data_IF_490970995255
#
_entry.id   IF_490970995255
#
_cell.length_a   1.000
_cell.length_b   1.000
_cell.length_c   1.000
_cell.angle_alpha   90.00
_cell.angle_beta   90.00
_cell.angle_gamma   90.00
#
_symmetry.space_group_name_H-M   'P 1'
#
loop_
_entity.id
_entity.type
_entity.pdbx_description
1 polymer ?
#
# COMPACT_ATOMS: atom_id res chain seq x y z
N UNK A 1 44.08 55.80 3.95
CA UNK A 1 43.08 56.38 3.26
C UNK A 1 42.59 55.86 2.26
N UNK A 2 41.53 54.55 2.87
CA UNK A 2 40.37 54.59 3.74
C UNK A 2 39.38 55.27 3.04
N UNK A 3 38.32 54.47 2.32
CA UNK A 3 36.85 54.94 2.55
C UNK A 3 35.89 54.45 1.51
N UNK A 4 35.31 53.53 1.66
CA UNK A 4 33.66 53.00 1.85
C UNK A 4 33.13 53.65 0.98
N UNK A 5 32.43 52.41 0.33
CA UNK A 5 31.14 52.78 -0.63
C UNK A 5 30.36 51.39 -0.61
N UNK A 6 28.97 51.83 0.26
CA UNK A 6 28.44 51.04 1.01
C UNK A 6 27.35 49.96 -0.44
N UNK A 7 27.52 48.90 0.28
CA UNK A 7 26.08 48.07 -0.79
C UNK A 7 24.53 48.36 0.19
N UNK A 8 23.46 48.62 -0.42
CA UNK A 8 22.22 48.73 0.51
C UNK A 8 21.97 47.70 0.45
N UNK A 9 21.52 46.77 1.84
CA UNK A 9 20.85 46.03 2.82
C UNK A 9 19.59 45.15 2.10
N UNK A 10 19.60 44.10 1.47
CA UNK A 10 18.46 43.77 1.15
C UNK A 10 17.42 43.04 2.11
N UNK A 11 16.23 43.90 1.93
CA UNK A 11 15.64 43.34 3.21
C UNK A 11 14.74 41.78 3.06
N UNK A 12 15.09 40.93 3.93
CA UNK A 12 15.65 39.58 3.75
C UNK A 12 13.84 39.15 4.50
N UNK A 13 13.03 39.18 3.45
CA UNK A 13 11.56 37.91 4.17
C UNK A 13 11.70 36.55 4.89
N UNK A 14 11.01 36.58 6.14
CA UNK A 14 11.62 35.67 6.87
C UNK A 14 10.87 34.28 6.21
N UNK A 15 11.42 32.87 6.26
CA UNK A 15 10.81 32.01 5.98
C UNK A 15 9.76 31.59 7.01
N UNK A 16 8.58 31.52 6.26
CA UNK A 16 7.31 30.58 6.95
C UNK A 16 7.54 29.22 7.10
N UNK A 17 8.80 28.88 7.44
CA UNK A 17 8.94 27.17 8.10
C UNK A 17 9.24 27.00 9.27
N UNK A 18 8.77 27.66 10.17
CA UNK A 18 8.71 27.05 11.71
C UNK A 18 7.93 27.25 12.71
N UNK A 19 6.93 26.93 12.85
CA UNK A 19 6.02 27.95 13.74
C UNK A 19 4.71 26.26 13.66
N UNK A 20 4.67 25.30 13.99
CA UNK A 20 3.87 24.57 14.31
C UNK A 20 4.62 23.10 15.40
N UNK A 21 5.50 23.41 15.65
CA UNK A 21 6.10 22.14 16.64
C UNK A 21 6.34 22.66 18.31
N UNK A 22 5.91 24.09 18.93
CA UNK A 22 6.44 24.11 19.77
C UNK A 22 4.88 24.54 21.03
N UNK A 23 3.82 23.56 20.37
CA UNK A 23 2.55 23.45 21.46
C UNK A 23 2.52 22.34 21.94
N UNK A 24 3.72 21.00 21.58
CA UNK A 24 3.16 19.61 21.82
C UNK A 24 4.09 19.29 23.08
N UNK A 25 5.38 20.19 23.64
CA UNK A 25 6.53 19.59 24.61
C UNK A 25 6.34 20.69 25.79
N UNK A 26 4.90 21.38 25.96
CA UNK A 26 4.90 22.11 27.78
C UNK A 26 4.19 21.22 28.32
N UNK A 27 3.24 19.98 27.96
CA UNK A 27 2.41 19.54 28.74
C UNK A 27 2.92 18.18 29.65
N UNK A 28 4.12 17.77 29.49
CA UNK A 28 5.02 16.98 30.47
C UNK A 28 5.65 16.99 31.68
N UNK A 29 4.88 18.17 32.69
CA UNK A 29 5.84 18.39 33.63
C UNK A 29 4.76 18.60 34.55
N UNK A 30 4.03 17.35 35.45
CA UNK A 30 3.61 17.54 36.79
C UNK A 30 3.14 16.02 36.73
N UNK A 31 3.76 14.94 37.52
CA UNK A 31 2.36 14.33 38.80
C UNK A 31 3.10 12.98 39.05
N UNK A 32 3.09 12.35 40.48
CA UNK A 32 3.93 11.14 41.07
C UNK A 32 3.49 10.04 40.54
N UNK A 33 4.76 9.01 40.67
CA UNK A 33 4.83 7.49 41.35
C UNK A 33 3.84 7.08 41.90
N UNK A 34 2.52 6.33 41.23
CA UNK A 34 1.93 5.44 42.25
C UNK A 34 1.13 4.14 41.04
N UNK A 35 1.10 3.08 41.39
CA UNK A 35 0.34 2.19 41.15
C UNK A 35 -0.59 1.69 39.93
N UNK A 36 0.02 0.45 39.95
CA UNK A 36 -0.53 -0.42 38.43
C UNK A 36 -2.25 -0.24 38.07
N UNK A 37 -2.51 -0.38 36.74
CA UNK A 37 -4.00 -0.26 36.80
C UNK A 37 -3.70 -0.12 34.78
N UNK A 38 -4.63 -1.27 34.56
CA UNK A 38 -4.62 -1.70 33.11
C UNK A 38 -5.13 -0.26 32.16
N UNK A 39 -4.65 -0.08 31.28
CA UNK A 39 -4.75 1.45 30.54
C UNK A 39 -4.58 0.72 29.04
N UNK A 40 -5.98 0.51 28.67
CA UNK A 40 -6.52 0.56 27.16
C UNK A 40 -6.41 1.76 27.28
N UNK A 41 -5.26 2.52 25.92
CA UNK A 41 -4.92 3.76 25.64
C UNK A 41 -6.24 4.24 24.64
N UNK A 42 -7.25 4.97 24.95
CA UNK A 42 -8.58 5.55 23.97
C UNK A 42 -7.65 6.65 23.37
N UNK A 43 -7.48 6.07 22.09
CA UNK A 43 -7.26 7.26 21.21
C UNK A 43 -8.47 9.23 21.01
N UNK A 44 -7.46 9.69 21.64
CA UNK A 44 -8.51 10.87 22.18
C UNK A 44 -8.53 11.76 20.57
N UNK A 45 -10.22 11.55 20.03
CA UNK A 45 -10.44 12.21 19.36
C UNK A 45 -10.93 13.73 19.54
N UNK A 46 -10.68 14.94 18.72
CA UNK A 46 -11.06 16.23 18.71
C UNK A 46 -12.94 16.02 19.23
N UNK A 47 -12.92 17.02 20.06
CA UNK A 47 -14.68 16.89 20.26
C UNK A 47 -15.29 18.27 19.52
N UNK A 48 -15.71 18.18 18.45
CA UNK A 48 -15.85 19.22 18.15
C UNK A 48 -16.95 19.16 16.82
N UNK A 49 -18.20 17.94 17.30
CA UNK A 49 -19.09 17.65 16.30
C UNK A 49 -20.64 17.68 16.83
N UNK A 50 -21.62 18.71 16.61
CA UNK A 50 -22.60 18.74 16.80
C UNK A 50 -23.72 17.85 15.09
N UNK A 51 -24.00 16.91 15.12
CA UNK A 51 -24.37 16.58 13.67
C UNK A 51 -26.12 17.83 13.47
N UNK A 52 -25.63 18.06 12.29
CA UNK A 52 -27.10 18.64 11.49
C UNK A 52 -27.71 17.35 10.64
N UNK A 53 -28.85 17.15 10.86
CA UNK A 53 -29.83 16.24 10.33
C UNK A 53 -30.09 16.11 8.81
N UNK A 54 -29.96 15.43 8.06
CA UNK A 54 -30.49 15.62 7.06
C UNK A 54 -31.32 14.11 6.76
N UNK A 55 -32.33 14.42 6.14
CA UNK A 55 -33.80 14.00 6.08
C UNK A 55 -33.76 12.87 5.09
N UNK A 56 -32.63 12.09 4.59
CA UNK A 56 -32.92 10.65 4.00
C UNK A 56 -32.79 9.27 4.88
N UNK A 57 -33.60 7.96 4.06
CA UNK A 57 -33.00 6.95 4.65
C UNK A 57 -31.73 6.33 5.33
N UNK A 58 -31.61 6.42 6.50
CA UNK A 58 -30.30 6.93 7.32
C UNK A 58 -29.38 5.25 6.78
N UNK A 59 -27.92 5.50 5.75
CA UNK A 59 -27.45 4.25 5.82
C UNK A 59 -26.80 3.62 6.69
N UNK A 60 -26.95 2.42 6.96
CA UNK A 60 -26.16 2.24 7.92
C UNK A 60 -24.88 1.94 8.24
N UNK A 61 -23.91 1.50 9.26
CA UNK A 61 -22.52 0.98 9.64
C UNK A 61 -22.31 -0.32 8.12
N UNK A 62 -23.22 -1.09 8.38
CA UNK A 62 -23.39 -2.92 7.72
C UNK A 62 -23.24 -2.53 6.46
N UNK A 63 -23.91 -1.58 5.93
CA UNK A 63 -24.54 -1.52 4.41
C UNK A 63 -23.50 -0.61 3.60
N UNK A 64 -22.48 0.16 4.65
CA UNK A 64 -21.68 0.61 4.10
C UNK A 64 -20.28 -0.43 3.97
N UNK A 65 -20.06 -1.41 4.86
CA UNK A 65 -19.52 -2.44 4.98
C UNK A 65 -19.48 -3.26 3.56
N UNK A 66 -20.81 -3.75 3.24
CA UNK A 66 -21.39 -4.17 1.80
C UNK A 66 -20.41 -3.80 0.83
N UNK A 67 -20.88 -2.13 0.63
CA UNK A 67 -20.88 -1.21 -0.33
C UNK A 67 -19.27 -1.89 -0.38
N UNK A 68 -18.48 -1.50 0.71
CA UNK A 68 -16.89 -1.49 0.70
C UNK A 68 -16.60 -3.16 -0.12
N UNK A 69 -16.93 -4.16 0.80
CA UNK A 69 -16.77 -5.73 0.10
C UNK A 69 -17.59 -5.72 -1.28
N UNK A 70 -18.56 -5.14 -1.94
CA UNK A 70 -18.72 -5.84 -3.11
C UNK A 70 -17.50 -5.15 -4.10
N UNK A 71 -16.48 -3.55 -3.59
CA UNK A 71 -16.21 -3.07 -4.51
C UNK A 71 -15.04 -4.07 -4.35
N UNK A 72 -14.24 -5.00 -3.49
CA UNK A 72 -13.64 -6.02 -3.46
C UNK A 72 -14.13 -7.11 -4.58
N UNK A 73 -15.42 -7.60 -4.74
CA UNK A 73 -15.63 -8.48 -5.25
C UNK A 73 -15.27 -8.86 -7.09
N UNK A 74 -15.23 -7.09 -7.69
CA UNK A 74 -15.25 -6.90 -8.94
C UNK A 74 -13.73 -7.00 -8.99
N UNK A 75 -13.11 -8.14 -9.70
CA UNK A 75 -12.06 -9.10 -10.11
C UNK A 75 -12.37 -9.27 -12.09
N UNK A 76 -11.69 -8.60 -12.43
CA UNK A 76 -11.26 -8.95 -13.97
C UNK A 76 -10.07 -9.36 -14.19
N UNK A 77 -10.08 -10.84 -13.88
CA UNK A 77 -9.49 -11.86 -14.16
C UNK A 77 -7.70 -11.65 -13.51
N UNK A 78 -6.86 -12.37 -13.97
CA UNK A 78 -5.80 -12.00 -12.73
C UNK A 78 -5.14 -10.93 -12.96
N UNK A 79 -5.54 -9.49 -13.88
CA UNK A 79 -4.90 -7.94 -13.84
C UNK A 79 -5.17 -7.36 -11.59
N UNK A 80 -4.41 -7.02 -11.70
CA UNK A 80 -3.89 -6.16 -9.95
C UNK A 80 -4.62 -4.77 -11.06
N UNK A 81 -5.54 -4.37 -10.08
CA UNK A 81 -6.51 -3.33 -10.38
C UNK A 81 -6.70 -2.04 -9.20
N UNK A 82 -5.66 -1.72 -8.20
CA UNK A 82 -5.14 -0.74 -7.24
C UNK A 82 -5.78 0.15 -7.10
N UNK A 83 -6.61 0.77 -8.46
CA UNK A 83 -7.14 2.42 -8.73
C UNK A 83 -8.03 2.53 -7.54
N UNK A 84 -9.10 1.87 -7.58
CA UNK A 84 -10.33 1.89 -6.54
C UNK A 84 -9.93 2.43 -5.04
N UNK A 85 -9.52 1.11 -5.06
CA UNK A 85 -8.92 1.03 -3.37
C UNK A 85 -7.88 1.68 -2.85
N UNK A 86 -6.76 2.38 -3.75
CA UNK A 86 -6.00 3.33 -3.35
C UNK A 86 -6.67 4.63 -2.96
N UNK A 87 -7.50 4.75 -3.87
CA UNK A 87 -8.16 6.01 -3.60
C UNK A 87 -9.12 6.42 -2.41
N UNK A 88 -9.95 5.16 -2.04
CA UNK A 88 -10.22 5.37 -0.84
C UNK A 88 -9.90 5.12 0.46
N UNK A 89 -8.83 4.15 0.33
CA UNK A 89 -7.82 4.39 1.53
C UNK A 89 -7.44 5.43 1.62
N UNK A 90 -6.91 6.71 0.43
CA UNK A 90 -6.69 8.22 0.71
C UNK A 90 -7.34 8.79 1.53
N UNK A 91 -8.55 8.88 0.75
CA UNK A 91 -9.72 9.52 1.47
C UNK A 91 -10.42 9.37 2.51
N UNK A 92 -10.45 7.56 3.40
CA UNK A 92 -10.36 7.49 4.47
C UNK A 92 -9.42 7.92 5.61
N UNK A 93 -8.23 7.75 4.99
CA UNK A 93 -6.93 9.02 6.31
C UNK A 93 -7.52 10.54 6.02
N UNK A 94 -7.82 10.71 4.87
CA UNK A 94 -7.74 12.17 5.20
C UNK A 94 -8.87 12.45 5.55
N UNK A 95 -10.43 11.68 5.40
CA UNK A 95 -11.31 12.21 6.28
C UNK A 95 -11.49 11.73 7.63
N UNK A 96 -10.73 10.82 8.41
CA UNK A 96 -9.96 10.88 9.81
C UNK A 96 -9.13 11.96 9.96
N UNK A 97 -8.47 12.46 9.36
CA UNK A 97 -7.65 14.11 9.77
C UNK A 97 -8.93 15.19 9.49
N UNK A 98 -10.65 15.23 9.13
CA UNK A 98 -11.11 16.13 9.45
C UNK A 98 -11.10 16.66 7.91
N UNK A 99 -10.99 16.03 6.97
CA UNK A 99 -10.73 16.61 5.57
C UNK A 99 -11.77 15.93 4.96
N UNK A 100 -13.05 16.42 4.10
CA UNK A 100 -13.85 15.62 3.76
C UNK A 100 -14.40 15.82 2.01
N UNK A 101 -13.26 16.72 1.86
CA UNK A 101 -13.31 17.44 0.29
C UNK A 101 -11.87 17.33 -0.23
N UNK A 102 -11.70 16.80 -1.75
CA UNK A 102 -10.84 16.17 -1.97
C UNK A 102 -11.03 16.81 -3.47
N UNK A 103 -10.40 17.77 -3.47
CA UNK A 103 -9.68 18.74 -5.02
C UNK A 103 -9.02 17.77 -6.09
N UNK A 104 -8.88 17.65 -6.84
CA UNK A 104 -8.45 17.12 -7.88
C UNK A 104 -6.44 17.44 -8.16
N UNK A 105 -6.43 18.51 -8.11
CA UNK A 105 -5.12 18.53 -7.85
C UNK A 105 -4.25 18.47 -6.60
N UNK A 106 -5.10 18.53 -5.50
CA UNK A 106 -4.11 18.01 -4.52
C UNK A 106 -4.30 16.39 -4.24
N UNK A 107 -5.10 15.80 -4.73
CA UNK A 107 -5.33 14.25 -4.90
C UNK A 107 -4.47 13.44 -6.23
N UNK A 108 -4.48 14.70 -7.43
CA UNK A 108 -3.97 13.68 -8.24
C UNK A 108 -2.57 13.03 -7.97
N UNK A 109 -1.58 13.98 -7.33
CA UNK A 109 0.01 13.58 -7.40
C UNK A 109 0.35 12.71 -6.25
N UNK A 110 -0.47 12.70 -4.74
CA UNK A 110 -0.24 11.64 -3.84
C UNK A 110 -1.40 10.34 -4.53
N UNK A 111 -2.31 10.50 -5.12
CA UNK A 111 -2.44 9.02 -5.55
C UNK A 111 -1.85 8.62 -6.61
N UNK A 112 -1.16 9.30 -7.33
CA UNK A 112 -0.02 8.58 -7.76
C UNK A 112 1.11 8.51 -8.22
N UNK A 113 1.49 8.99 -7.13
CA UNK A 113 2.52 8.12 -5.78
C UNK A 113 2.19 6.83 -5.49
N UNK A 114 1.23 6.51 -4.72
CA UNK A 114 0.55 5.45 -4.78
C UNK A 114 0.38 4.64 -5.36
N UNK A 115 -0.12 4.74 -6.49
CA UNK A 115 -0.09 3.81 -7.53
C UNK A 115 0.92 3.28 -8.43
N UNK A 116 1.94 4.47 -8.11
CA UNK A 116 3.41 4.20 -8.48
C UNK A 116 4.28 3.28 -7.56
N UNK A 117 4.11 3.12 -6.43
CA UNK A 117 4.79 2.74 -4.82
C UNK A 117 3.98 1.23 -5.26
N UNK A 118 2.58 0.85 -5.23
CA UNK A 118 1.72 -0.16 -4.62
C UNK A 118 0.81 -0.38 -5.91
N UNK A 119 0.84 -0.25 -7.21
CA UNK A 119 -0.01 -0.45 -7.87
C UNK A 119 1.07 -1.30 -9.23
N UNK A 120 0.35 -2.06 -9.85
CA UNK A 120 1.27 -2.71 -11.66
C UNK A 120 1.88 -1.75 -11.97
N UNK A 121 3.53 -2.13 -12.44
CA UNK A 121 4.14 -1.09 -13.06
C UNK A 121 3.73 -0.88 -14.53
N UNK A 122 3.25 0.48 -14.28
CA UNK A 122 2.56 0.60 -15.94
C UNK A 122 3.44 2.06 -15.96
N UNK A 123 3.40 2.28 -17.86
CA UNK A 123 3.90 3.87 -18.01
C UNK A 123 2.95 4.75 -18.19
N UNK A 124 1.73 4.71 -17.82
CA UNK A 124 0.77 5.91 -17.33
C UNK A 124 -0.02 5.14 -16.41
N UNK A 125 0.03 6.14 -14.86
CA UNK A 125 -1.07 5.77 -13.61
C UNK A 125 -1.63 7.28 -14.06
N UNK A 126 -3.12 7.18 -14.96
CA UNK A 126 -3.80 8.31 -14.70
C UNK A 126 -4.90 8.03 -13.58
N UNK A 127 -4.90 9.36 -13.10
CA UNK A 127 -6.06 9.14 -12.21
C UNK A 127 -7.25 8.82 -12.32
N UNK A 128 -7.31 8.13 -13.19
CA UNK A 128 -9.17 7.81 -13.80
C UNK A 128 -9.99 6.81 -12.37
N UNK A 129 -9.35 6.71 -11.38
CA UNK A 129 -10.44 6.04 -10.02
C UNK A 129 -10.87 7.26 -9.79
N UNK A 130 -10.45 8.28 -9.77
CA UNK A 130 -11.24 10.23 -9.27
C UNK A 130 -12.83 9.84 -9.68
N UNK A 131 -13.11 9.57 -11.21
CA UNK A 131 -14.30 9.95 -11.71
C UNK A 131 -14.55 8.51 -11.86
N UNK A 132 -14.72 7.51 -11.80
CA UNK A 132 -15.04 5.77 -11.67
C UNK A 132 -15.58 5.48 -10.75
N UNK A 133 -15.12 5.70 -9.62
CA UNK A 133 -15.67 5.20 -8.15
C UNK A 133 -17.18 6.00 -7.95
N UNK A 134 -17.73 6.63 -8.77
CA UNK A 134 -19.58 7.19 -8.27
C UNK A 134 -20.15 6.48 -8.48
N UNK A 135 -19.83 5.33 -9.39
CA UNK A 135 -20.81 4.21 -9.61
C UNK A 135 -20.86 2.28 -8.34
N UNK A 136 -19.79 3.08 -7.83
CA UNK A 136 -20.34 2.28 -6.45
C UNK A 136 -20.95 2.44 -5.29
N UNK A 137 -21.35 3.75 -5.05
CA UNK A 137 -21.94 4.31 -3.88
C UNK A 137 -21.15 5.26 -2.94
N UNK A 138 -19.74 5.07 -3.45
CA UNK A 138 -19.18 5.19 -2.28
C UNK A 138 -18.24 6.22 -2.52
N UNK A 139 -17.99 7.66 -3.68
CA UNK A 139 -17.80 8.69 -3.81
C UNK A 139 -19.07 9.63 -4.74
N UNK A 140 -18.62 11.09 -4.68
CA UNK A 140 -19.38 11.75 -5.35
C UNK A 140 -18.27 12.89 -5.70
N UNK A 141 -18.55 13.56 -7.03
CA UNK A 141 -17.81 14.73 -7.55
C UNK A 141 -18.62 15.89 -7.82
N UNK A 142 -18.22 17.08 -7.98
CA UNK A 142 -18.58 18.54 -8.03
C UNK A 142 -17.56 19.14 -8.98
N UNK A 143 -17.92 19.72 -9.94
CA UNK A 143 -17.43 20.81 -10.58
C UNK A 143 -17.23 20.02 -11.74
N UNK A 144 -17.27 18.73 -12.18
CA UNK A 144 -16.71 18.19 -13.26
C UNK A 144 -17.93 18.50 -14.93
N UNK A 145 -18.82 19.09 -14.92
CA UNK A 145 -19.90 19.78 -16.00
C UNK A 145 -19.28 20.08 -17.18
N UNK A 146 -18.12 20.76 -17.09
CA UNK A 146 -17.70 21.02 -17.87
C UNK A 146 -16.34 20.11 -18.40
N UNK A 147 -16.07 19.25 -18.14
CA UNK A 147 -14.87 18.22 -18.31
C UNK A 147 -15.38 17.35 -19.55
N UNK A 148 -14.35 17.56 -20.76
CA UNK A 148 -14.69 17.39 -21.76
C UNK A 148 -14.45 15.33 -21.03
N UNK A 149 -14.90 14.48 -22.44
CA UNK A 149 -14.22 12.92 -22.04
C UNK A 149 -13.95 12.45 -23.47
N UNK A 150 -13.25 11.80 -23.43
CA UNK A 150 -12.97 10.49 -24.37
C UNK A 150 -14.21 9.56 -24.80
N UNK A 151 -14.14 9.11 -26.12
CA UNK A 151 -15.02 8.23 -26.60
C UNK A 151 -15.51 7.20 -25.69
N UNK A 152 -14.34 6.57 -24.70
CA UNK A 152 -13.97 5.66 -23.64
C UNK A 152 -14.43 6.12 -22.42
N UNK A 153 -15.50 7.77 -21.98
CA UNK A 153 -15.90 8.13 -20.97
C UNK A 153 -14.60 8.45 -20.32
N UNK A 154 -13.74 8.12 -20.37
CA UNK A 154 -12.10 9.35 -19.65
C UNK A 154 -12.64 10.67 -19.86
N UNK A 155 -12.17 11.31 -18.57
CA UNK A 155 -11.61 12.74 -18.87
C UNK A 155 -10.26 13.10 -19.44
N UNK A 156 -10.62 14.22 -19.85
CA UNK A 156 -9.20 15.12 -20.39
C UNK A 156 -8.49 15.32 -19.44
N UNK A 157 -7.21 15.45 -18.61
CA UNK A 157 -6.82 15.83 -17.25
C UNK A 157 -6.21 16.58 -17.63
N UNK A 158 -6.11 17.42 -18.48
CA UNK A 158 -5.92 19.24 -18.95
C UNK A 158 -6.94 19.95 -18.63
N UNK A 159 -8.39 19.48 -19.04
CA UNK A 159 -9.34 20.05 -18.16
C UNK A 159 -9.62 19.47 -16.81
N UNK A 160 -9.28 18.38 -16.02
CA UNK A 160 -9.53 18.26 -14.81
C UNK A 160 -8.52 18.77 -13.95
N UNK A 161 -7.22 19.25 -14.37
CA UNK A 161 -6.57 19.98 -13.83
C UNK A 161 -6.77 21.40 -13.62
N UNK A 162 -7.02 22.12 -15.06
CA UNK A 162 -7.80 23.35 -15.03
C UNK A 162 -9.18 23.77 -13.97
N UNK A 163 -10.48 22.85 -13.94
CA UNK A 163 -11.33 22.87 -13.77
C UNK A 163 -11.65 22.34 -11.59
N UNK A 164 -10.59 22.37 -11.79
CA UNK A 164 -9.96 21.21 -10.25
C UNK A 164 -11.52 20.33 -9.40
N UNK A 165 -12.35 19.84 -9.87
CA UNK A 165 -13.28 19.05 -9.52
C UNK A 165 -12.83 18.18 -7.75
N UNK A 166 -13.70 18.11 -7.50
CA UNK A 166 -13.73 18.31 -5.92
C UNK A 166 -14.63 16.85 -5.59
N UNK A 167 -14.02 16.13 -4.91
CA UNK A 167 -14.32 14.34 -4.70
C UNK A 167 -14.76 14.55 -3.45
N UNK A 168 -15.52 13.73 -3.13
CA UNK A 168 -16.28 13.51 -1.45
C UNK A 168 -16.81 12.07 -1.33
N UNK A 169 -16.79 11.79 -0.02
CA UNK A 169 -17.60 11.14 0.02
C UNK A 169 -19.32 11.17 0.22
N UNK A 170 -20.50 10.32 -0.38
CA UNK A 170 -21.31 10.73 -0.61
C UNK A 170 -22.28 11.64 0.96
N UNK A 171 -22.74 12.05 1.26
CA UNK A 171 -23.14 12.55 2.87
C UNK A 171 -24.05 11.97 3.57
N UNK A 172 -24.43 10.70 3.10
CA UNK A 172 -24.79 9.70 3.82
C UNK A 172 -23.32 8.74 4.43
N UNK A 173 -22.85 8.44 3.34
CA UNK A 173 -21.64 7.37 3.71
C UNK A 173 -20.83 8.70 4.81
N UNK A 174 -20.76 9.87 4.71
CA UNK A 174 -19.76 11.06 5.53
C UNK A 174 -20.46 10.82 6.82
N UNK A 175 -22.18 10.74 6.63
CA UNK A 175 -22.67 11.10 7.80
C UNK A 175 -22.43 9.53 9.15
N UNK A 176 -22.10 8.41 8.27
CA UNK A 176 -21.64 7.05 9.11
C UNK A 176 -20.57 7.21 9.44
N UNK A 177 -19.29 7.71 8.88
CA UNK A 177 -18.04 7.71 9.00
C UNK A 177 -17.83 8.48 10.22
N UNK A 178 -18.38 9.46 10.49
CA UNK A 178 -18.27 10.82 11.54
C UNK A 178 -18.80 10.05 12.94
N UNK A 179 -20.10 9.41 12.78
CA UNK A 179 -20.52 9.11 13.54
C UNK A 179 -19.92 7.37 14.20
N UNK A 180 -19.12 6.97 13.50
CA UNK A 180 -18.56 5.71 13.71
C UNK A 180 -16.68 5.70 13.50
N UNK A 181 -16.19 6.74 13.75
CA UNK A 181 -14.38 6.84 13.81
C UNK A 181 -13.76 5.67 13.87
N UNK A 182 -14.19 4.24 14.53
CA UNK A 182 -13.43 3.24 14.24
C UNK A 182 -13.83 2.49 13.44
N UNK A 183 -14.81 2.90 12.64
CA UNK A 183 -15.03 1.97 11.48
C UNK A 183 -14.48 2.47 10.31
N UNK A 184 -13.63 3.36 10.28
CA UNK A 184 -12.74 3.91 9.29
C UNK A 184 -11.65 2.81 9.06
N UNK A 185 -10.77 2.40 10.33
CA UNK A 185 -10.12 1.49 11.13
C UNK A 185 -10.38 0.46 10.10
N UNK A 186 -10.96 -0.22 10.47
CA UNK A 186 -12.45 -1.44 9.67
C UNK A 186 -12.12 -1.38 8.19
N UNK A 187 -12.75 -0.12 7.89
CA UNK A 187 -12.98 -0.23 6.51
C UNK A 187 -11.48 -0.63 5.62
N UNK A 188 -10.33 0.01 6.55
CA UNK A 188 -9.05 0.47 5.88
C UNK A 188 -8.25 -1.08 5.91
N UNK A 189 -8.32 -1.76 6.57
CA UNK A 189 -8.13 -3.56 6.82
C UNK A 189 -8.99 -3.79 6.54
N UNK A 190 -10.28 -4.00 5.61
CA UNK A 190 -10.47 -5.15 4.88
C UNK A 190 -10.56 -4.69 3.62
N UNK A 191 -10.04 -3.27 2.91
CA UNK A 191 -9.72 -2.61 1.81
C UNK A 191 -7.97 -3.54 1.65
N UNK A 192 -7.24 -3.31 2.71
CA UNK A 192 -5.69 -3.59 2.51
C UNK A 192 -6.02 -5.77 2.41
N UNK A 193 -6.84 -5.92 3.16
CA UNK A 193 -6.27 -7.12 3.07
C UNK A 193 -7.54 -8.11 2.12
N UNK A 194 -8.39 -7.31 1.21
CA UNK A 194 -8.67 -7.81 -0.06
C UNK A 194 -8.22 -7.61 -1.24
N UNK A 195 -7.15 -6.49 -0.72
CA UNK A 195 -6.81 -5.84 -2.67
C UNK A 195 -5.06 -6.25 -2.95
N UNK A 196 -4.59 -6.17 -1.69
CA UNK A 196 -3.21 -6.08 -1.25
C UNK A 196 -2.31 -7.50 -0.76
N UNK A 197 -1.08 -7.44 -0.86
CA UNK A 197 -0.58 -8.60 -0.05
C UNK A 197 -0.17 -8.14 1.40
N UNK A 198 -0.11 -9.24 2.32
CA UNK A 198 0.42 -8.45 3.41
C UNK A 198 1.60 -7.79 3.79
N UNK A 199 2.16 -8.02 3.08
CA UNK A 199 3.79 -7.26 3.19
C UNK A 199 3.66 -5.84 2.28
N UNK A 200 2.76 -5.60 2.03
CA UNK A 200 2.23 -4.32 1.38
C UNK A 200 1.93 -3.11 2.67
N UNK A 201 0.93 -4.14 3.27
CA UNK A 201 -0.48 -2.89 4.73
C UNK A 201 0.94 -2.06 5.35
N UNK A 202 2.14 -2.54 6.09
CA UNK A 202 2.63 -1.82 6.86
C UNK A 202 3.34 -0.61 5.95
N UNK A 203 3.73 -0.86 4.71
CA UNK A 203 4.31 0.24 4.09
C UNK A 203 3.30 1.15 3.57
N UNK A 204 1.59 0.33 3.18
CA UNK A 204 0.67 1.38 2.68
C UNK A 204 0.12 1.89 3.82
N UNK A 205 0.07 1.42 5.13
CA UNK A 205 -0.56 2.40 5.90
C UNK A 205 0.42 3.64 6.61
N UNK A 206 1.94 3.31 6.97
CA UNK A 206 2.40 4.25 6.80
C UNK A 206 2.64 5.58 5.67
N UNK A 207 2.44 5.06 4.25
CA UNK A 207 2.90 6.33 3.22
C UNK A 207 1.21 7.29 3.40
N UNK A 208 0.26 6.66 4.01
CA UNK A 208 -1.07 7.11 4.51
C UNK A 208 -1.16 8.25 5.64
N UNK A 209 0.16 7.91 6.25
CA UNK A 209 -0.16 8.91 7.41
C UNK A 209 -0.62 8.31 8.68
N UNK A 210 -1.08 6.79 8.52
CA UNK A 210 -1.69 6.06 9.57
C UNK A 210 -0.79 5.24 10.32
N UNK A 211 -0.05 5.31 12.02
CA UNK A 211 -0.15 4.37 12.96
C UNK A 211 -0.31 2.81 12.57
N UNK A 212 1.25 2.06 11.87
CA UNK A 212 0.59 0.56 11.67
C UNK A 212 0.66 -0.10 12.84
N UNK A 213 0.71 0.30 14.10
CA UNK A 213 0.77 -0.65 15.40
C UNK A 213 -0.81 0.03 15.66
N UNK A 214 -1.14 1.32 15.85
CA UNK A 214 -2.49 1.33 16.47
C UNK A 214 -3.76 1.18 15.55
N UNK A 215 -3.68 0.50 14.44
CA UNK A 215 -4.51 0.16 13.07
C UNK A 215 -4.74 -1.46 13.56
N UNK A 216 -3.43 -1.92 13.16
CA UNK A 216 -3.81 -3.47 13.54
C UNK A 216 -3.33 -4.61 14.49
N UNK A 217 -3.50 -3.10 15.60
CA UNK A 217 -3.29 -4.17 17.06
C UNK A 217 -4.43 -5.16 17.05
N UNK A 218 -5.87 -4.68 17.28
CA UNK A 218 -6.56 -5.22 17.28
C UNK A 218 -6.91 -6.85 16.29
N UNK A 219 -6.29 -6.77 15.64
CA UNK A 219 -6.05 -8.46 15.03
C UNK A 219 -5.11 -8.37 14.38
N UNK A 220 -3.78 -8.65 14.95
CA UNK A 220 -2.73 -9.43 14.68
C UNK A 220 -3.10 -10.83 14.73
N UNK A 221 -4.18 -11.28 14.24
CA UNK A 221 -4.62 -12.53 13.88
C UNK A 221 -4.16 -12.13 11.88
N UNK A 222 -2.89 -11.93 12.12
CA UNK A 222 -2.61 -12.25 10.63
C UNK A 222 -2.91 -13.28 9.76
N UNK A 223 -4.25 -12.95 8.88
CA UNK A 223 -5.18 -14.42 8.79
C UNK A 223 -4.31 -15.53 8.14
N UNK A 224 -4.00 -16.44 9.12
CA UNK A 224 -3.23 -17.43 9.13
C UNK A 224 -2.91 -17.89 7.75
N UNK A 225 -1.53 -17.75 6.76
CA UNK A 225 -1.34 -18.19 5.63
C UNK A 225 -1.49 -19.67 5.77
N UNK A 226 -1.90 -20.45 4.69
CA UNK A 226 -2.16 -21.50 4.61
C UNK A 226 -1.38 -22.55 5.17
N UNK A 227 -1.34 -23.13 6.56
CA UNK A 227 -0.33 -23.94 7.29
C UNK A 227 0.22 -24.65 6.23
N UNK A 228 -0.38 -25.35 5.76
CA UNK A 228 0.10 -26.69 4.29
C UNK A 228 0.90 -26.05 3.20
N UNK A 229 -0.05 -24.89 2.65
CA UNK A 229 1.01 -24.17 1.45
C UNK A 229 2.91 -24.13 2.18
N UNK A 230 2.20 -23.24 3.24
CA UNK A 230 4.03 -22.65 3.56
C UNK A 230 4.31 -23.95 4.21
N UNK A 231 4.06 -25.06 4.76
CA UNK A 231 5.25 -26.13 4.92
C UNK A 231 5.45 -26.92 3.48
N UNK A 232 4.42 -27.09 2.50
CA UNK A 232 4.93 -27.51 1.55
C UNK A 232 5.69 -26.92 0.64
N UNK A 233 6.14 -25.90 0.29
CA UNK A 233 7.40 -25.06 0.43
C UNK A 233 8.53 -24.95 0.57
N UNK A 234 8.32 -24.59 2.32
CA UNK A 234 10.09 -24.97 2.74
C UNK A 234 10.22 -26.48 2.76
N UNK A 235 9.34 -27.30 3.18
CA UNK A 235 9.93 -28.27 2.73
C UNK A 235 10.80 -28.78 1.54
N UNK A 236 10.16 -28.07 0.41
CA UNK A 236 10.70 -28.52 -1.15
C UNK A 236 12.19 -27.75 -1.07
N UNK A 237 12.08 -26.37 -0.44
CA UNK A 237 13.59 -25.92 -0.46
C UNK A 237 14.20 -26.21 0.70
N UNK A 238 14.06 -27.25 1.68
CA UNK A 238 15.07 -27.65 2.24
C UNK A 238 14.85 -26.67 3.48
N UNK A 239 13.79 -25.98 3.97
CA UNK A 239 13.89 -24.78 4.71
C UNK A 239 15.11 -23.29 4.80
N UNK A 240 15.43 -23.15 3.83
CA UNK A 240 15.95 -22.49 3.18
C UNK A 240 16.31 -21.28 2.18
N UNK A 241 16.20 -20.16 2.61
CA UNK A 241 15.86 -19.51 1.32
C UNK A 241 16.22 -19.49 -0.40
N UNK A 242 15.52 -19.44 -1.18
CA UNK A 242 16.26 -20.45 -2.58
C UNK A 242 17.23 -19.12 -3.16
N UNK A 243 17.09 -17.93 -2.59
CA UNK A 243 17.93 -16.71 -3.65
C UNK A 243 19.62 -17.24 -2.58
N UNK A 244 19.55 -16.63 -1.04
CA UNK A 244 20.91 -16.59 -0.44
C UNK A 244 21.06 -17.77 0.26
N UNK A 245 19.97 -18.83 0.36
CA UNK A 245 20.42 -20.10 1.58
C UNK A 245 20.35 -19.70 2.96
N UNK A 246 19.99 -18.27 3.29
CA UNK A 246 19.50 -17.95 4.68
C UNK A 246 19.01 -19.16 5.26
N UNK A 247 19.18 -19.42 6.07
CA UNK A 247 18.54 -20.73 7.28
C UNK A 247 19.01 -20.43 8.68
N UNK A 248 17.97 -20.30 9.64
CA UNK A 248 18.58 -19.53 11.19
C UNK A 248 17.31 -20.71 11.69
N UNK A 249 18.05 -21.29 13.00
CA UNK A 249 16.80 -21.50 13.53
C UNK A 249 16.89 -21.09 15.56
N UNK A 250 15.96 -20.85 15.88
CA UNK A 250 16.28 -20.75 17.86
C UNK A 250 15.61 -21.99 18.00
N UNK A 251 16.27 -22.97 18.57
CA UNK A 251 15.54 -24.06 19.06
C UNK A 251 15.46 -24.65 17.57
N UNK A 252 13.61 -25.57 17.79
CA UNK A 252 13.48 -26.15 16.74
C UNK A 252 12.86 -25.00 15.65
N UNK A 253 12.91 -23.32 16.15
CA UNK A 253 11.77 -22.98 15.60
C UNK A 253 12.81 -21.97 14.52
N UNK A 254 12.10 -22.30 13.01
CA UNK A 254 12.77 -21.80 12.02
C UNK A 254 12.47 -20.26 11.90
N UNK A 255 13.56 -19.29 11.62
CA UNK A 255 13.58 -17.95 11.95
C UNK A 255 13.97 -17.11 10.57
N UNK A 256 13.01 -16.20 10.00
CA UNK A 256 13.41 -15.72 8.71
C UNK A 256 13.03 -15.45 7.50
N UNK A 257 12.74 -16.91 7.59
CA UNK A 257 12.54 -17.90 6.22
C UNK A 257 10.52 -18.29 6.42
N UNK A 258 9.87 -18.08 4.71
CA UNK A 258 8.72 -18.28 4.79
C UNK A 258 8.46 -18.34 3.24
N UNK A 259 7.05 -19.34 3.01
CA UNK A 259 7.22 -19.13 1.64
C UNK A 259 6.08 -18.06 1.20
N UNK A 260 6.78 -17.53 -0.25
CA UNK A 260 6.63 -16.60 -1.33
C UNK A 260 5.34 -17.12 -2.08
N UNK A 261 4.50 -16.55 -2.13
CA UNK A 261 3.49 -16.57 -3.38
C UNK A 261 4.05 -15.66 -5.00
N UNK A 262 4.94 -16.51 -6.02
CA UNK A 262 4.98 -15.43 -7.03
C UNK A 262 3.27 -14.97 -7.90
N UNK A 263 2.86 -16.04 -7.81
CA UNK A 263 1.65 -15.42 -8.23
C UNK A 263 0.59 -15.32 -7.02
N UNK A 264 -0.11 -13.56 -6.63
CA UNK A 264 -0.39 -13.32 -5.58
C UNK A 264 -2.02 -14.18 -5.31
N UNK A 265 -2.08 -14.60 -3.67
CA UNK A 265 -2.86 -15.33 -4.08
C UNK A 265 -4.37 -14.65 -4.31
N UNK A 266 -4.22 -13.47 -3.87
CA UNK A 266 -5.30 -12.12 -4.09
C UNK A 266 -5.50 -11.85 -5.62
N UNK A 267 -4.86 -12.11 -6.46
CA UNK A 267 -4.89 -12.06 -7.92
C UNK A 267 -4.90 -13.78 -8.55
N UNK A 268 -5.83 -14.52 -7.80
CA UNK A 268 -5.83 -15.96 -8.16
C UNK A 268 -4.43 -17.27 -8.19
N UNK A 269 -3.84 -16.59 -7.30
CA UNK A 269 -2.70 -17.41 -7.57
C UNK A 269 -2.98 -18.71 -6.77
N UNK A 270 -2.73 -20.09 -6.93
CA UNK A 270 -3.10 -20.92 -5.92
C UNK A 270 -1.99 -21.55 -5.16
N UNK A 271 -2.01 -22.33 -4.18
CA UNK A 271 -1.76 -22.54 -2.67
C UNK A 271 -0.87 -24.17 -3.19
N UNK A 272 -0.31 -24.12 -4.54
CA UNK A 272 0.25 -25.08 -4.62
C UNK A 272 2.41 -25.02 -4.90
N UNK A 273 2.83 -25.55 -4.84
CA UNK A 273 4.34 -25.48 -4.74
C UNK A 273 4.64 -24.65 -5.82
N UNK A 274 4.09 -25.19 -7.49
CA UNK A 274 4.68 -24.69 -7.89
C UNK A 274 4.40 -23.31 -8.89
N UNK A 275 3.55 -22.36 -7.32
CA UNK A 275 3.60 -21.12 -7.05
C UNK A 275 4.28 -20.75 -5.93
N UNK A 276 5.21 -21.15 -5.58
CA UNK A 276 5.42 -20.92 -3.79
C UNK A 276 7.30 -21.14 -3.72
N UNK A 277 7.72 -20.11 -3.66
CA UNK A 277 9.54 -20.27 -3.07
C UNK A 277 9.75 -19.64 -2.02
N UNK A 278 10.87 -20.43 -1.64
CA UNK A 278 11.11 -19.86 0.21
C UNK A 278 11.81 -19.01 -0.13
N UNK A 279 12.03 -17.95 0.71
CA UNK A 279 12.71 -16.39 0.70
C UNK A 279 12.11 -16.08 2.06
N UNK A 280 13.71 -15.87 2.43
CA UNK A 280 14.12 -14.92 3.77
C UNK A 280 13.39 -13.76 3.63
N UNK A 281 13.22 -12.74 4.91
CA UNK A 281 12.08 -11.96 5.01
C UNK A 281 12.37 -10.76 4.10
N UNK A 282 13.74 -10.44 4.05
CA UNK A 282 14.50 -9.42 2.85
C UNK A 282 13.97 -10.06 1.64
N UNK A 283 14.41 -11.01 1.07
CA UNK A 283 13.97 -11.47 -0.78
C UNK A 283 12.43 -11.67 -0.60
N UNK A 284 11.79 -11.78 0.34
CA UNK A 284 10.44 -11.86 0.39
C UNK A 284 9.58 -10.11 0.14
N UNK A 285 10.10 -9.41 0.87
CA UNK A 285 9.97 -8.12 0.70
C UNK A 285 10.52 -7.62 -0.78
N UNK A 286 11.63 -8.22 -1.10
CA UNK A 286 12.36 -7.15 -2.47
C UNK A 286 11.31 -8.22 -3.59
N UNK A 287 10.92 -9.23 -3.53
CA UNK A 287 9.86 -10.39 -4.49
C UNK A 287 8.75 -9.55 -4.60
N UNK A 288 7.88 -9.17 -3.17
CA UNK A 288 6.63 -8.21 -3.18
C UNK A 288 6.69 -7.09 -3.54
N UNK A 289 8.13 -6.29 -3.39
CA UNK A 289 7.85 -4.86 -4.60
C UNK A 289 8.35 -5.15 -5.44
N UNK A 290 8.73 -6.30 -6.36
CA UNK A 290 9.25 -5.82 -7.49
C UNK A 290 10.31 -5.98 -8.24
N UNK A 291 11.45 -5.85 -6.53
CA UNK A 291 12.80 -5.43 -6.93
C UNK A 291 13.66 -6.19 -8.04
N UNK A 292 13.00 -7.90 -7.74
CA UNK A 292 13.45 -8.56 -8.63
C UNK A 292 12.36 -9.77 -9.44
N UNK A 293 12.37 -10.42 -10.44
CA UNK A 293 11.33 -11.31 -10.69
C UNK A 293 12.27 -12.33 -10.68
N UNK A 294 11.52 -14.08 -11.36
CA UNK A 294 12.09 -15.36 -11.45
C UNK A 294 11.89 -15.52 -13.56
N UNK A 295 12.60 -15.30 -14.20
CA UNK A 295 12.90 -15.88 -15.17
C UNK A 295 13.41 -17.14 -15.46
N UNK A 296 12.99 -17.80 -16.61
CA UNK A 296 13.55 -18.92 -17.25
C UNK A 296 14.67 -18.58 -18.12
N UNK A 297 15.90 -18.92 -17.53
CA UNK A 297 17.32 -19.25 -18.46
C UNK A 297 17.56 -20.29 -19.63
N UNK A 298 16.95 -21.35 -19.37
CA UNK A 298 17.07 -22.69 -19.83
C UNK A 298 15.43 -23.19 -19.52
N UNK A 299 15.51 -24.76 -20.17
CA UNK A 299 14.15 -25.68 -20.17
C UNK A 299 13.43 -26.03 -18.74
N UNK A 300 14.53 -25.71 -17.95
CA UNK A 300 13.73 -26.08 -16.59
C UNK A 300 14.65 -24.91 -15.07
N UNK A 301 15.96 -24.37 -15.82
CA UNK A 301 16.26 -23.11 -14.98
C UNK A 301 15.39 -21.97 -14.39
N UNK A 302 15.78 -21.60 -13.34
CA UNK A 302 14.86 -20.41 -12.92
C UNK A 302 16.02 -19.51 -12.49
N UNK A 303 16.07 -18.32 -12.88
CA UNK A 303 17.11 -17.23 -12.79
C UNK A 303 16.63 -15.89 -11.90
N UNK A 304 17.19 -15.13 -10.73
CA UNK A 304 17.00 -14.39 -10.53
C UNK A 304 17.00 -12.73 -11.66
N UNK A 305 16.47 -11.68 -11.45
CA UNK A 305 16.40 -11.44 -12.40
C UNK A 305 15.94 -9.88 -11.75
N UNK A 306 16.73 -8.75 -11.69
CA UNK A 306 16.46 -7.77 -10.66
C UNK A 306 16.39 -6.45 -12.09
N UNK A 307 15.62 -5.75 -11.20
CA UNK A 307 15.19 -4.44 -11.89
C UNK A 307 16.72 -3.48 -12.10
N UNK A 308 16.23 -2.70 -13.47
CA UNK A 308 17.47 -1.46 -13.36
C UNK A 308 17.16 -0.60 -13.10
N UNK A 309 16.17 -0.30 -12.09
CA UNK A 309 16.02 0.83 -11.20
C UNK A 309 15.63 0.48 -9.93
N UNK A 310 16.18 -0.83 -9.73
CA UNK A 310 16.35 -0.87 -8.43
C UNK A 310 18.28 -0.98 -7.62
N UNK A 311 18.02 0.50 -7.12
CA UNK A 311 19.74 0.80 -6.56
C UNK A 311 19.68 0.76 -5.07
N UNK A 312 21.18 0.82 -4.78
CA UNK A 312 21.28 0.67 -3.37
C UNK A 312 22.86 0.46 -3.50
N UNK A 313 23.44 0.67 -1.80
CA UNK A 313 24.89 0.68 -1.44
C UNK A 313 25.31 -0.99 -1.42
N UNK A 314 26.21 -0.89 -0.50
CA UNK A 314 27.02 -2.42 -0.30
C UNK A 314 26.38 -3.44 0.11
N UNK A 315 24.91 -3.18 0.77
CA UNK A 315 24.61 -3.99 1.86
C UNK A 315 23.09 -4.25 0.01
N UNK A 316 23.07 -3.58 -0.81
CA UNK A 316 21.69 -3.87 -2.07
C UNK A 316 22.76 -4.93 -2.66
N UNK A 317 23.84 -4.58 -2.90
CA UNK A 317 24.78 -5.11 -3.92
C UNK A 317 25.16 -6.69 -3.31
N UNK A 318 25.54 -6.64 -1.93
CA UNK A 318 25.57 -8.22 -1.35
C UNK A 318 24.36 -8.95 -1.22
N UNK A 319 23.23 -8.12 -0.68
CA UNK A 319 21.96 -9.08 -0.71
C UNK A 319 21.23 -9.25 -1.96
N UNK A 320 21.22 -8.53 -2.83
CA UNK A 320 20.66 -8.84 -4.01
C UNK A 320 21.31 -9.00 -5.27
N UNK A 321 21.99 -7.93 -5.52
CA UNK A 321 22.22 -7.58 -7.18
C UNK A 321 23.20 -8.86 -7.75
N UNK A 322 23.90 -9.04 -6.28
CA UNK A 322 25.27 -10.24 -6.38
C UNK A 322 24.16 -11.72 -7.15
N UNK A 323 22.90 -11.61 -6.65
CA UNK A 323 22.39 -12.51 -7.30
C UNK A 323 21.68 -12.61 -8.69
N UNK A 324 21.85 -11.52 -9.67
CA UNK A 324 21.53 -11.01 -10.24
C UNK A 324 21.98 -12.42 -11.51
N UNK A 325 21.16 -12.75 -12.41
CA UNK A 325 21.45 -14.02 -13.61
C UNK A 325 22.11 -15.22 -13.06
N UNK A 326 21.93 -15.11 -11.78
CA UNK A 326 22.45 -16.41 -10.85
C UNK A 326 21.49 -17.41 -10.62
N UNK A 327 21.25 -18.94 -10.95
CA UNK A 327 20.32 -19.95 -10.17
C UNK A 327 19.62 -19.51 -9.29
N UNK A 328 18.36 -19.52 -9.07
CA UNK A 328 17.65 -20.21 -8.52
C UNK A 328 18.01 -21.34 -7.37
N UNK A 329 18.30 -21.42 -6.08
CA UNK A 329 17.96 -22.54 -5.53
C UNK A 329 17.10 -23.82 -6.26
N UNK A 330 17.72 -24.84 -6.79
CA UNK A 330 16.39 -26.01 -7.15
C UNK A 330 15.32 -26.76 -5.54
N UNK A 331 14.13 -26.66 -5.91
CA UNK A 331 13.47 -27.79 -5.16
C UNK A 331 14.05 -29.08 -4.86
N UNK A 332 14.10 -29.49 -4.03
CA UNK A 332 14.27 -31.39 -3.86
C UNK A 332 13.06 -31.99 -4.91
N UNK A 333 12.20 -31.57 -5.85
CA UNK A 333 11.29 -32.19 -7.05
C UNK A 333 11.62 -31.39 -7.84
N UNK A 334 11.55 -31.42 -9.41
CA UNK A 334 11.65 -30.66 -10.24
C UNK A 334 10.38 -30.31 -10.68
N UNK A 335 9.20 -31.28 -10.12
CA UNK A 335 7.99 -30.35 -10.22
C UNK A 335 7.27 -29.88 -9.49
N UNK A 336 8.05 -29.47 -8.33
CA UNK A 336 8.32 -28.25 -7.48
C UNK A 336 8.64 -26.85 -7.99
N UNK A 337 9.14 -27.37 -8.66
CA UNK A 337 10.22 -25.49 -9.64
C UNK A 337 8.84 -24.49 -9.84
N UNK A 338 8.86 -23.75 -9.87
CA UNK A 338 7.91 -22.49 -9.91
C UNK A 338 7.72 -22.42 -11.22
N UNK A 339 6.40 -22.63 -12.00
CA UNK A 339 5.68 -22.34 -13.01
C UNK A 339 6.12 -21.18 -13.78
N UNK A 340 5.73 -21.22 -15.19
CA UNK A 340 6.01 -20.19 -16.21
C UNK A 340 4.69 -19.48 -15.96
N UNK A 341 3.64 -19.43 -16.17
CA UNK A 341 2.39 -18.70 -15.87
C UNK A 341 2.24 -18.01 -14.03
N UNK A 342 3.06 -18.73 -13.38
CA UNK A 342 3.32 -17.35 -12.32
C UNK A 342 4.43 -16.37 -12.11
N UNK A 343 5.52 -17.23 -12.97
CA UNK A 343 7.04 -15.97 -13.14
C UNK A 343 6.26 -14.82 -14.32
N UNK A 344 5.81 -15.61 -15.56
CA UNK A 344 5.10 -14.36 -16.24
C UNK A 344 4.18 -13.12 -15.60
N UNK A 345 3.22 -14.24 -14.92
CA UNK A 345 2.55 -13.11 -13.78
C UNK A 345 3.23 -11.75 -13.14
N UNK A 346 4.03 -12.34 -12.58
CA UNK A 346 4.89 -11.88 -11.65
C UNK A 346 5.29 -10.99 -12.63
N UNK A 347 6.48 -11.07 -13.24
CA UNK A 347 7.06 -10.11 -14.47
C UNK A 347 6.18 -9.13 -14.95
N UNK A 348 4.96 -9.25 -15.10
CA UNK A 348 3.83 -8.70 -15.39
C UNK A 348 2.89 -7.49 -14.61
N UNK A 349 2.96 -8.25 -13.68
CA UNK A 349 1.89 -7.28 -12.44
C UNK A 349 2.67 -6.70 -11.42
N UNK A 350 3.88 -7.43 -11.05
CA UNK A 350 4.39 -6.61 -9.93
C UNK A 350 6.46 -6.51 -10.29
N UNK A 351 6.71 -6.94 -11.23
CA UNK A 351 8.48 -6.55 -11.39
C UNK A 351 8.41 -5.17 -12.11
N UNK A 352 9.39 -4.60 -11.52
CA UNK A 352 9.80 -3.16 -11.76
C UNK A 352 10.73 -3.13 -12.75
N UNK A 353 10.47 -3.82 -13.81
CA UNK A 353 11.32 -3.64 -14.98
C UNK A 353 11.59 -2.32 -15.86
N UNK A 354 12.41 -2.37 -16.52
CA UNK A 354 12.78 -3.17 -17.46
C UNK A 354 14.26 -4.24 -16.18
N UNK A 355 14.90 -5.07 -17.08
CA UNK A 355 15.74 -6.20 -16.13
C UNK A 355 16.92 -5.37 -16.67
N UNK A 356 18.06 -5.59 -15.58
CA UNK A 356 19.26 -4.71 -15.67
C UNK A 356 19.61 -5.56 -16.61
N UNK A 357 21.03 -4.76 -17.67
CA UNK A 357 22.07 -5.76 -18.46
C UNK A 357 23.26 -6.39 -17.74
#
# INVERSE_FOLDING_TARGET
>A
MEQNGQVPEGTSMPSLACSFLHAAQQSRQALPSGSRGDASLVVQWPTLWLPTATSGPELKADDLRARVNDLTQWKQGDVRAPHKPLLLLYALARFAEGIEQFPFNRTEKPLVQLLNDFGPPRKRHDAYSFWRLPKDGLWTISGDDDIRRTPSKNWFVTDARRDNPVGRFPDDVAAVLRANPPLISELVETLLDAHFEPSYHEDLLTALGFDPDELLTGRRTRRKRDPKFREAVLRAYGYKCAVCGFEARVGSTLIGVDAAHVKWHRAHGSDEVSNGVALCALHHRLLDRGAFTLAAASTRERVVVVGEDTHGGEGFERWLLNYHGLPLAAPVRDTYRVAEPAMEWHHREVFRGPART
#
